data_IF_039557821158
#
_entry.id   IF_039557821158
#
_cell.length_a   1.000
_cell.length_b   1.000
_cell.length_c   1.000
_cell.angle_alpha   90.00
_cell.angle_beta   90.00
_cell.angle_gamma   90.00
#
_symmetry.space_group_name_H-M   'P 1'
#
loop_
_entity.id
_entity.type
_entity.pdbx_description
1 polymer ?
#
# COMPACT_ATOMS: atom_id res chain seq x y z
N UNK A 1 0.10 4.83 0.89
CA UNK A 1 0.65 4.19 -0.15
C UNK A 1 1.38 3.19 -0.12
N UNK A 2 1.03 1.97 -0.21
CA UNK A 2 1.88 0.78 -0.18
C UNK A 2 2.76 -0.44 -1.31
N UNK A 3 3.84 -0.18 -1.26
CA UNK A 3 4.61 -1.10 -2.35
C UNK A 3 5.16 -2.77 -1.55
N UNK A 4 4.36 -3.85 -2.78
CA UNK A 4 4.59 -5.24 -2.37
C UNK A 4 5.66 -6.16 -3.44
N UNK A 5 6.03 -6.09 -2.64
CA UNK A 5 6.67 -7.26 -3.77
C UNK A 5 6.80 -8.83 -3.77
N UNK A 6 5.92 -9.33 -2.70
CA UNK A 6 5.47 -10.37 -2.75
C UNK A 6 4.52 -10.76 -2.60
N UNK A 7 3.76 -11.92 -3.47
CA UNK A 7 1.77 -12.30 -3.24
C UNK A 7 1.82 -13.17 -2.17
N UNK A 8 2.66 -13.13 -1.20
CA UNK A 8 2.09 -14.05 -0.25
C UNK A 8 0.98 -13.46 0.21
N UNK A 9 0.09 -14.55 1.55
CA UNK A 9 -1.37 -14.29 2.00
C UNK A 9 -1.07 -13.01 3.02
N UNK A 10 0.17 -13.01 3.80
CA UNK A 10 0.31 -12.19 4.62
C UNK A 10 0.34 -11.15 3.80
N UNK A 11 0.64 -10.35 3.14
CA UNK A 11 0.94 -9.44 2.18
C UNK A 11 -0.50 -9.23 1.14
N UNK A 12 -1.18 -10.38 1.17
CA UNK A 12 -2.19 -10.07 0.73
C UNK A 12 -3.49 -9.80 2.46
N UNK A 13 -3.47 -9.98 3.48
CA UNK A 13 -3.83 -9.48 4.68
C UNK A 13 -3.91 -7.95 4.74
N UNK A 14 -2.23 -7.72 4.46
CA UNK A 14 -2.06 -6.57 4.62
C UNK A 14 -2.58 -5.24 3.69
N UNK A 15 -2.95 -6.08 2.59
CA UNK A 15 -3.63 -5.14 1.45
C UNK A 15 -4.96 -5.14 1.91
N UNK A 16 -5.70 -6.05 2.34
CA UNK A 16 -7.49 -5.69 2.69
C UNK A 16 -6.77 -5.21 4.15
N UNK A 17 -6.35 -4.91 5.26
CA UNK A 17 -6.11 -3.82 6.46
C UNK A 17 -6.05 -2.27 5.71
N UNK A 18 -5.33 -2.25 4.38
CA UNK A 18 -4.89 -1.38 4.16
C UNK A 18 -6.37 -0.76 3.30
N UNK A 19 -7.05 -1.53 2.60
CA UNK A 19 -8.77 -1.17 2.11
C UNK A 19 -9.29 -0.68 2.85
N UNK A 20 -9.59 -1.22 4.10
CA UNK A 20 -10.45 -1.29 5.24
C UNK A 20 -10.16 -0.10 6.27
N UNK A 21 -8.70 -0.09 6.12
CA UNK A 21 -8.34 1.68 6.82
C UNK A 21 -8.91 2.69 5.81
N UNK A 22 -8.26 2.47 4.27
CA UNK A 22 -8.76 4.03 3.42
C UNK A 22 -9.95 4.06 3.70
N UNK A 23 -11.27 2.72 3.35
CA UNK A 23 -12.48 2.81 3.19
C UNK A 23 -13.31 3.22 4.58
N UNK A 24 -12.93 3.09 5.83
CA UNK A 24 -13.08 3.71 6.76
C UNK A 24 -13.10 5.34 7.22
N UNK A 25 -11.86 5.70 6.11
CA UNK A 25 -11.69 7.07 6.25
C UNK A 25 -12.10 8.21 4.98
N UNK A 26 -12.64 7.26 4.26
CA UNK A 26 -12.47 7.72 2.47
C UNK A 26 -13.47 9.22 2.64
N UNK A 27 -14.27 9.17 3.52
CA UNK A 27 -15.53 11.01 4.05
C UNK A 27 -13.85 11.94 4.10
N UNK A 28 -13.17 11.72 5.32
CA UNK A 28 -12.47 12.29 5.85
C UNK A 28 -11.13 12.77 4.64
N UNK A 29 -11.36 12.06 3.60
CA UNK A 29 -10.34 12.26 2.85
C UNK A 29 -8.57 11.65 2.97
N UNK A 30 -9.01 10.71 3.90
CA UNK A 30 -7.69 9.03 3.59
C UNK A 30 -7.65 8.70 1.84
N UNK A 31 -6.74 8.79 1.58
CA UNK A 31 -6.86 8.11 0.25
C UNK A 31 -5.33 7.12 0.49
N UNK A 32 -5.94 5.76 0.15
CA UNK A 32 -4.53 4.91 -0.81
C UNK A 32 -4.87 4.02 -1.68
N UNK A 33 -3.40 3.55 -2.15
CA UNK A 33 -3.33 2.75 -3.31
C UNK A 33 -2.41 1.86 -2.96
N UNK A 34 -2.22 0.67 -3.97
CA UNK A 34 -1.32 -0.06 -3.61
C UNK A 34 -0.75 -0.76 -4.81
N UNK A 35 0.96 -0.42 -4.89
CA UNK A 35 1.44 -0.32 -6.28
C UNK A 35 2.55 -2.38 -6.04
N UNK A 36 2.32 -3.15 -6.77
CA UNK A 36 3.37 -4.36 -7.12
C UNK A 36 4.54 -3.75 -7.73
N UNK A 37 5.43 -4.17 -7.01
CA UNK A 37 6.86 -4.46 -7.29
C UNK A 37 7.05 -5.31 -8.55
N UNK A 38 6.51 -5.48 -9.23
CA UNK A 38 5.97 -7.18 -10.40
C UNK A 38 5.49 -5.98 -11.93
N UNK A 39 5.76 -6.63 -12.68
CA UNK A 39 5.89 -6.47 -14.32
C UNK A 39 4.14 -6.50 -14.51
N UNK A 40 3.87 -6.02 -15.87
CA UNK A 40 2.44 -6.13 -16.33
C UNK A 40 2.15 -7.71 -16.56
N UNK A 41 2.81 -8.65 -16.06
CA UNK A 41 2.65 -10.11 -15.63
C UNK A 41 1.27 -10.60 -14.65
N UNK A 42 1.26 -10.06 -13.52
CA UNK A 42 0.69 -10.04 -12.78
C UNK A 42 -0.94 -9.40 -12.99
N UNK A 43 -0.73 -8.60 -14.29
CA UNK A 43 -2.26 -7.91 -13.71
C UNK A 43 -3.51 -8.80 -13.68
N UNK A 44 -3.67 -9.77 -14.55
CA UNK A 44 -4.85 -10.88 -13.87
C UNK A 44 -4.61 -11.67 -12.53
N UNK A 45 -4.05 -11.85 -11.92
CA UNK A 45 -3.79 -11.76 -10.76
C UNK A 45 -4.53 -10.91 -9.84
N UNK A 46 -3.91 -9.44 -9.89
CA UNK A 46 -4.67 -8.34 -9.30
C UNK A 46 -5.31 -8.00 -9.26
N UNK A 47 -6.41 -8.42 -11.01
CA UNK A 47 -7.90 -8.38 -10.85
C UNK A 47 -8.72 -9.38 -10.06
N UNK A 48 -8.04 -10.57 -10.15
CA UNK A 48 -8.52 -11.77 -9.18
C UNK A 48 -8.18 -11.41 -7.60
N UNK A 49 -7.25 -10.93 -7.24
CA UNK A 49 -7.51 -10.82 -6.23
C UNK A 49 -8.59 -9.73 -5.24
N UNK A 50 -8.36 -8.87 -6.55
CA UNK A 50 -9.25 -7.38 -5.93
C UNK A 50 -11.01 -7.63 -6.17
N UNK A 51 -11.08 -9.01 -6.90
CA UNK A 51 -12.42 -9.39 -7.06
C UNK A 51 -12.89 -10.28 -5.85
N UNK A 52 -11.96 -11.42 -5.40
CA UNK A 52 -11.92 -12.28 -4.34
C UNK A 52 -11.81 -11.29 -3.51
N UNK A 53 -11.00 -10.29 -2.52
CA UNK A 53 -11.00 -9.97 -1.52
C UNK A 53 -12.21 -8.81 -1.40
N UNK A 54 -12.54 -8.12 -2.71
CA UNK A 54 -13.75 -7.20 -2.92
C UNK A 54 -12.92 -5.64 -2.32
N UNK A 55 -12.13 -5.68 -3.02
CA UNK A 55 -10.82 -4.11 -2.35
C UNK A 55 -11.60 -3.38 -3.62
N UNK A 56 -11.42 -2.34 -2.51
CA UNK A 56 -11.91 -0.85 -3.32
C UNK A 56 -11.01 -0.24 -3.29
N UNK A 57 -9.72 -0.31 -3.36
CA UNK A 57 -8.70 0.48 -3.07
C UNK A 57 -7.93 0.17 -4.77
N UNK A 58 -7.45 1.28 -5.38
CA UNK A 58 -6.55 1.42 -6.34
C UNK A 58 -5.39 0.41 -6.18
N UNK A 59 -5.41 -1.33 -6.76
CA UNK A 59 -3.71 -2.01 -7.19
C UNK A 59 -3.41 -1.81 -8.53
N UNK A 60 -2.08 -1.60 -8.07
CA UNK A 60 -1.29 -1.16 -9.42
C UNK A 60 -0.39 -2.05 -9.78
N UNK A 61 0.34 -2.27 -10.48
CA UNK A 61 2.03 -2.63 -10.99
C UNK A 61 2.53 -1.79 -11.31
N UNK A 62 3.89 -2.20 -11.32
CA UNK A 62 5.23 -0.82 -12.23
C UNK A 62 5.21 -1.56 -13.63
N UNK A 63 4.70 -0.64 -14.24
CA UNK A 63 5.14 -0.99 -16.23
C UNK A 63 6.57 -1.62 -16.61
N UNK A 64 7.49 -1.22 -15.50
CA UNK A 64 8.74 -2.04 -15.69
C UNK A 64 9.36 -2.81 -14.70
N UNK A 65 8.59 -3.53 -13.95
CA UNK A 65 8.60 -4.20 -12.93
C UNK A 65 9.69 -3.28 -11.63
N UNK A 66 10.70 -4.26 -11.29
CA UNK A 66 11.53 -3.92 -10.30
C UNK A 66 12.87 -3.22 -10.62
N UNK A 67 12.72 -2.85 -12.09
CA UNK A 67 13.80 -1.93 -12.72
C UNK A 67 13.42 -0.28 -12.88
N UNK A 68 11.68 -0.66 -12.56
CA UNK A 68 11.18 0.90 -12.98
C UNK A 68 11.98 2.28 -11.95
N UNK A 69 11.96 3.21 -12.35
CA UNK A 69 13.10 4.84 -11.89
C UNK A 69 11.70 5.03 -10.95
N UNK A 70 10.34 4.78 -10.71
CA UNK A 70 9.67 5.40 -9.53
C UNK A 70 10.13 4.68 -8.36
N UNK A 71 10.57 3.60 -8.10
CA UNK A 71 11.20 3.08 -7.09
C UNK A 71 12.78 3.83 -6.74
N UNK A 72 12.92 4.26 -7.48
CA UNK A 72 14.27 5.25 -6.68
C UNK A 72 14.02 6.50 -6.38
N UNK A 73 12.38 6.83 -7.09
CA UNK A 73 12.17 7.90 -6.61
C UNK A 73 11.42 8.07 -5.40
N UNK A 74 10.89 7.22 -4.73
CA UNK A 74 10.31 6.89 -3.51
C UNK A 74 11.48 5.70 -2.80
N UNK A 75 12.54 6.29 -2.84
CA UNK A 75 13.35 5.60 -2.08
C UNK A 75 12.60 4.10 -1.25
N UNK A 76 12.26 3.28 -2.36
CA UNK A 76 11.73 1.70 -1.68
C UNK A 76 12.84 1.02 -1.93
N UNK A 77 13.04 0.17 -0.88
CA UNK A 77 13.89 -0.63 -0.12
C UNK A 77 13.50 -1.86 -0.89
N UNK A 78 14.55 -2.58 -1.99
CA UNK A 78 14.06 -3.57 -2.89
C UNK A 78 14.57 -4.84 -2.06
N UNK A 79 15.02 -4.80 -1.01
CA UNK A 79 15.25 -5.39 -0.10
C UNK A 79 14.58 -6.48 0.72
N UNK A 80 13.27 -5.05 0.97
CA UNK A 80 12.28 -5.73 1.89
C UNK A 80 11.13 -6.11 1.06
N UNK A 81 10.14 -7.24 1.23
CA UNK A 81 8.65 -7.91 0.99
C UNK A 81 8.06 -6.54 0.62
N UNK A 82 7.78 -5.67 1.80
CA UNK A 82 6.95 -4.50 1.57
C UNK A 82 7.62 -3.35 1.78
N UNK A 83 7.14 -2.21 1.59
CA UNK A 83 6.95 -0.58 1.89
C UNK A 83 5.99 -0.38 2.21
N UNK A 84 5.35 0.73 3.32
CA UNK A 84 4.39 0.86 3.34
C UNK A 84 4.57 2.58 3.76
N UNK A 85 4.25 3.81 3.07
CA UNK A 85 4.26 4.94 3.33
C UNK A 85 2.98 5.93 3.67
N UNK A 86 2.52 6.37 4.74
CA UNK A 86 1.50 7.75 5.09
C UNK A 86 2.49 8.94 4.94
N UNK A 87 1.87 9.44 4.12
CA UNK A 87 2.29 10.48 3.68
C UNK A 87 0.45 11.88 3.78
N UNK A 88 1.18 12.85 4.14
CA UNK A 88 0.09 13.85 4.07
C UNK A 88 0.97 15.34 3.70
N UNK A 89 0.43 15.97 2.71
CA UNK A 89 0.69 17.27 2.32
C UNK A 89 2.11 17.17 1.49
N UNK A 90 2.54 16.12 0.58
CA UNK A 90 3.61 15.91 -0.01
C UNK A 90 4.64 15.19 0.62
N UNK A 91 4.50 15.19 2.09
CA UNK A 91 5.55 14.53 3.01
C UNK A 91 5.39 13.38 3.71
N UNK A 92 5.85 12.46 3.46
CA UNK A 92 6.32 11.05 4.40
C UNK A 92 6.14 11.22 5.52
N UNK A 93 5.29 10.71 6.61
CA UNK A 93 4.95 11.10 7.95
C UNK A 93 5.35 9.74 8.67
N UNK A 94 5.37 8.75 8.24
CA UNK A 94 5.32 6.98 8.58
C UNK A 94 5.91 6.73 7.42
N UNK A 95 7.05 5.65 7.48
CA UNK A 95 7.92 4.68 6.64
C UNK A 95 7.90 3.75 7.29
N UNK A 96 7.81 2.48 6.79
CA UNK A 96 7.63 1.00 7.11
C UNK A 96 8.12 0.03 5.94
N UNK A 97 9.42 -0.77 5.92
CA UNK A 97 9.29 -1.95 5.41
C UNK A 97 8.97 -3.58 6.24
N UNK A 98 9.07 -4.46 5.19
CA UNK A 98 8.64 -6.07 6.18
C UNK A 98 7.57 -5.65 6.90
N UNK A 99 6.70 -5.13 6.28
CA UNK A 99 5.59 -4.81 7.54
C UNK A 99 4.67 -6.04 7.60
N UNK A 100 4.82 -6.84 8.52
CA UNK A 100 3.34 -8.11 8.37
C UNK A 100 1.98 -7.29 9.23
N UNK A 101 0.75 -8.18 9.09
CA UNK A 101 -0.42 -7.93 9.85
C UNK A 101 -0.22 -7.27 11.39
N UNK A 102 0.26 -8.25 11.79
CA UNK A 102 0.48 -8.00 13.48
C UNK A 102 1.19 -6.52 13.59
N UNK A 103 2.35 -5.70 12.50
CA UNK A 103 2.99 -4.81 12.88
C UNK A 103 2.23 -3.63 11.78
N UNK A 104 0.82 -3.91 12.26
CA UNK A 104 -0.11 -2.78 10.94
C UNK A 104 -0.43 -1.27 11.78
N UNK A 105 -0.78 -1.66 13.40
CA UNK A 105 -1.46 -0.42 14.15
C UNK A 105 -0.51 0.65 14.19
N UNK A 106 0.96 0.61 13.97
CA UNK A 106 1.55 1.93 14.12
C UNK A 106 0.89 2.63 12.68
N UNK A 107 0.60 2.13 11.50
CA UNK A 107 0.58 2.18 10.09
C UNK A 107 -0.29 3.22 10.24
N UNK A 108 -1.77 2.28 10.71
CA UNK A 108 -3.58 2.93 11.27
C UNK A 108 -3.01 3.69 12.21
N UNK A 109 -2.65 4.05 13.25
CA UNK A 109 -2.52 5.24 13.86
C UNK A 109 -2.03 6.32 13.12
N UNK A 110 -0.92 6.26 12.41
CA UNK A 110 -0.22 7.22 12.10
C UNK A 110 -1.31 7.94 10.32
N UNK A 111 -2.32 7.17 9.47
CA UNK A 111 -3.16 7.62 8.73
C UNK A 111 -4.34 8.21 9.62
N UNK A 112 -4.80 7.58 10.76
CA UNK A 112 -5.88 8.00 11.54
C UNK A 112 -5.48 9.88 12.23
N UNK A 113 -4.45 9.45 12.58
CA UNK A 113 -3.42 11.12 12.73
C UNK A 113 -3.19 12.15 11.70
N UNK A 114 -3.39 11.58 10.59
CA UNK A 114 -3.55 12.60 9.34
C UNK A 114 -5.11 13.25 9.34
N UNK A 115 -6.14 12.40 9.03
CA UNK A 115 -7.75 12.68 8.96
C UNK A 115 -7.82 13.62 10.51
N UNK A 116 -7.49 12.96 11.67
CA UNK A 116 -8.08 14.14 12.77
C UNK A 116 -7.32 15.33 12.94
N UNK A 117 -6.73 15.59 11.93
CA UNK A 117 -5.95 17.07 11.57
C UNK A 117 -6.65 18.28 10.53
N UNK A 118 -7.98 17.47 9.95
CA UNK A 118 -8.86 18.22 9.20
C UNK A 118 -10.20 18.41 9.48
N UNK A 119 -10.12 18.15 11.02
CA UNK A 119 -11.42 19.42 11.45
C UNK A 119 -10.98 20.10 12.65
#
# INVERSE_FOLDING_TARGET
MAFIKDDSEGSARLVEQIDRLVAAHRVQGLRGFVVYIAGPEIAGRLERLAAERRLTIPLTYLPKGADDPALQKYRVDLTASNTVIVYTRKKAVYVATNVTPEAFEPIAQAARSIVARHE
#
